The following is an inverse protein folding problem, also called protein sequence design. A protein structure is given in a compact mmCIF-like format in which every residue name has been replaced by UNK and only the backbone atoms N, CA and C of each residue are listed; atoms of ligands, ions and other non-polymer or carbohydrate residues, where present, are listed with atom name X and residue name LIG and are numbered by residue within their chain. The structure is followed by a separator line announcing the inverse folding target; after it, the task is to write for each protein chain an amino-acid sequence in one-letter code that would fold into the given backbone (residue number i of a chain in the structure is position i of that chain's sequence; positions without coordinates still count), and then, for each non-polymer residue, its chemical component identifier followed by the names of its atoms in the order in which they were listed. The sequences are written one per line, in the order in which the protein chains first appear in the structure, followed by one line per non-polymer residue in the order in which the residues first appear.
data_IF_607357905958
#
_entry.id   IF_607357905958
#
_cell.length_a   1.000
_cell.length_b   1.000
_cell.length_c   1.000
_cell.angle_alpha   90.00
_cell.angle_beta   90.00
_cell.angle_gamma   90.00
#
_symmetry.space_group_name_H-M   'P 1'
#
loop_
_entity.id
_entity.type
_entity.pdbx_description
1 polymer ?
#
# COMPACT_ATOMS: atom_id res chain seq x y z
N UNK A 1 21.00 -11.71 -4.69
CA UNK A 1 20.14 -10.85 -4.63
C UNK A 1 19.46 -9.59 -4.49
N UNK A 2 19.78 -9.12 -5.54
CA UNK A 2 19.65 -7.17 -5.12
C UNK A 2 18.18 -6.46 -4.86
N UNK A 3 18.67 -6.87 -3.96
CA UNK A 3 16.61 -6.32 -3.45
C UNK A 3 16.50 -4.82 -4.23
N UNK A 4 15.60 -4.01 -5.25
CA UNK A 4 15.41 -2.98 -5.98
C UNK A 4 14.50 -1.82 -5.64
N UNK A 5 13.29 -2.44 -4.29
CA UNK A 5 12.05 -2.25 -4.42
C UNK A 5 11.85 -2.28 -2.79
N UNK A 6 11.46 -1.54 -1.96
CA UNK A 6 10.54 -1.47 -0.61
C UNK A 6 9.36 -1.05 -0.97
N UNK A 7 8.17 -2.25 -0.65
CA UNK A 7 6.87 -1.65 -0.21
C UNK A 7 6.58 -1.30 1.10
N UNK A 8 5.89 -0.18 1.22
CA UNK A 8 6.03 0.85 2.83
C UNK A 8 4.34 1.30 2.94
N UNK A 9 4.26 1.03 4.44
CA UNK A 9 2.30 1.50 4.59
C UNK A 9 3.36 3.29 4.89
N UNK A 10 2.15 3.74 4.91
CA UNK A 10 1.85 5.24 5.01
C UNK A 10 1.58 5.43 6.85
N UNK A 11 2.57 6.01 7.38
CA UNK A 11 2.79 5.81 8.71
C UNK A 11 1.24 6.97 9.75
N UNK A 12 0.36 7.74 8.50
CA UNK A 12 -0.73 8.38 8.59
C UNK A 12 -1.85 7.47 8.40
N UNK A 13 -2.64 7.65 9.71
CA UNK A 13 -3.67 7.06 10.61
C UNK A 13 -4.85 6.79 9.23
N UNK A 14 -4.86 8.51 8.86
CA UNK A 14 -5.85 8.66 8.01
C UNK A 14 -5.61 8.26 6.62
N UNK A 15 -3.94 8.30 6.12
CA UNK A 15 -3.88 7.92 4.91
C UNK A 15 -4.16 6.29 5.21
N UNK A 16 -3.20 5.42 5.73
CA UNK A 16 -2.86 3.91 5.68
C UNK A 16 -2.86 3.29 4.67
N UNK A 17 -2.47 3.60 3.60
CA UNK A 17 -2.31 3.20 2.20
C UNK A 17 -0.89 2.79 1.84
N UNK A 18 -0.74 1.85 1.35
CA UNK A 18 0.56 1.21 1.02
C UNK A 18 1.01 1.82 -0.39
N UNK A 19 2.64 2.03 -0.51
CA UNK A 19 3.30 2.80 -1.83
C UNK A 19 4.49 2.06 -2.17
N UNK A 20 5.17 1.74 -2.80
CA UNK A 20 6.39 1.33 -3.33
C UNK A 20 7.26 2.70 -3.42
N UNK A 21 8.66 2.29 -3.14
CA UNK A 21 9.99 2.91 -3.45
C UNK A 21 10.97 1.78 -4.13
N UNK A 22 11.89 2.86 -4.89
CA UNK A 22 13.35 2.00 -5.05
C UNK A 22 14.10 2.17 -3.53
N UNK A 23 14.94 0.55 -3.40
CA UNK A 23 15.24 0.61 -1.79
C UNK A 23 16.65 1.90 -1.08
N UNK A 24 17.09 2.38 -2.50
CA UNK A 24 17.86 3.03 -2.25
C UNK A 24 17.58 4.51 -1.74
N UNK A 25 16.23 4.79 -1.91
CA UNK A 25 15.74 5.78 -1.09
C UNK A 25 15.76 5.79 0.70
N UNK A 26 16.09 6.73 1.18
CA UNK A 26 15.95 6.86 2.65
C UNK A 26 14.55 6.96 3.20
N UNK A 27 13.96 8.22 2.59
CA UNK A 27 13.03 8.84 2.74
C UNK A 27 11.68 8.82 1.62
N UNK A 28 10.43 8.90 1.41
CA UNK A 28 9.60 8.92 0.47
C UNK A 28 8.11 9.89 0.86
N UNK A 29 7.78 10.40 0.03
CA UNK A 29 6.64 11.18 -0.16
C UNK A 29 5.51 10.58 -0.56
N UNK A 30 4.55 10.02 0.85
CA UNK A 30 3.15 9.32 0.02
C UNK A 30 2.49 10.14 -1.36
N UNK A 31 2.01 9.45 -2.02
CA UNK A 31 1.64 9.91 -3.40
C UNK A 31 0.10 9.71 -3.08
N UNK A 32 -0.47 10.23 -1.71
CA UNK A 32 -2.41 10.04 -1.24
C UNK A 32 -2.34 10.94 -0.36
N UNK A 33 -1.85 11.50 0.58
CA UNK A 33 -1.41 12.14 1.99
C UNK A 33 -0.02 13.49 1.44
N UNK A 34 0.76 13.43 0.86
CA UNK A 34 1.51 14.24 0.93
C UNK A 34 2.85 14.02 1.76
N UNK A 35 2.31 13.36 2.87
CA UNK A 35 3.32 12.81 4.36
C UNK A 35 4.63 12.83 3.35
N UNK A 36 6.03 12.75 4.66
CA UNK A 36 6.82 12.23 4.01
C UNK A 36 7.09 10.91 4.77
N UNK A 37 7.19 10.00 4.67
CA UNK A 37 7.88 8.98 5.05
C UNK A 37 9.04 8.35 5.11
N UNK A 38 9.73 8.30 6.45
CA UNK A 38 11.19 7.79 6.99
C UNK A 38 11.23 6.27 6.45
N UNK A 39 11.66 5.60 5.72
CA UNK A 39 12.21 4.27 4.88
C UNK A 39 12.75 3.42 6.07
N UNK A 40 13.70 4.06 7.12
CA UNK A 40 14.15 3.43 7.76
C UNK A 40 13.74 3.57 8.92
N UNK A 41 12.43 4.18 9.24
CA UNK A 41 11.36 3.76 11.04
C UNK A 41 10.12 3.23 10.45
N UNK A 42 9.55 2.62 9.59
CA UNK A 42 8.43 2.15 9.10
C UNK A 42 8.87 1.04 8.70
N UNK A 43 7.96 -0.11 9.00
CA UNK A 43 7.84 -1.28 8.46
C UNK A 43 7.63 -1.27 6.84
N UNK A 44 8.62 -1.89 5.84
CA UNK A 44 8.94 -2.19 5.01
C UNK A 44 9.16 -3.49 4.40
N UNK A 45 8.38 -3.96 3.35
CA UNK A 45 8.59 -5.21 2.39
C UNK A 45 9.57 -4.83 0.96
N UNK A 46 10.77 -5.78 1.30
CA UNK A 46 11.80 -5.88 0.49
C UNK A 46 11.04 -7.06 -0.99
N UNK A 47 11.41 -6.46 -2.02
CA UNK A 47 10.88 -7.06 -3.38
C UNK A 47 12.04 -7.22 -4.39
N UNK A 48 12.15 -7.59 -5.21
CA UNK A 48 13.45 -7.56 -6.16
C UNK A 48 12.70 -6.83 -7.27
N UNK A 49 11.33 -6.72 -7.82
CA UNK A 49 10.98 -6.52 -9.28
C UNK A 49 9.93 -5.57 -9.04
N UNK A 50 9.95 -4.49 -9.93
CA UNK A 50 8.75 -3.68 -9.30
C UNK A 50 7.24 -3.69 -10.24
N UNK A 51 7.64 -4.58 -10.63
CA UNK A 51 6.14 -5.57 -11.14
C UNK A 51 5.16 -5.80 -9.69
N UNK A 52 6.85 -7.11 -8.80
CA UNK A 52 6.10 -7.66 -8.13
C UNK A 52 5.26 -6.36 -6.82
N UNK A 53 6.51 -5.05 -6.36
CA UNK A 53 5.77 -4.19 -5.77
C UNK A 53 4.88 -3.71 -5.68
N UNK A 54 4.02 -3.41 -7.45
CA UNK A 54 3.03 -2.77 -7.89
C UNK A 54 1.71 -3.78 -7.48
N UNK A 55 2.17 -5.05 -7.88
CA UNK A 55 1.24 -6.05 -7.44
C UNK A 55 0.61 -5.96 -6.35
N UNK A 56 1.46 -6.25 -4.81
CA UNK A 56 1.56 -6.15 -3.86
C UNK A 56 0.62 -4.76 -2.99
N UNK A 57 1.30 -3.39 -3.74
CA UNK A 57 0.68 -2.46 -3.40
C UNK A 57 -0.93 -2.50 -4.02
N UNK A 58 -1.31 -2.79 -4.78
CA UNK A 58 -2.70 -2.90 -5.16
C UNK A 58 -3.70 -4.08 -4.62
N UNK A 59 -2.67 -5.33 -4.07
CA UNK A 59 -3.66 -5.92 -3.35
C UNK A 59 -4.00 -5.23 -2.21
N UNK A 60 -2.89 -4.72 -1.34
CA UNK A 60 -2.84 -4.29 0.10
C UNK A 60 -3.64 -3.12 0.20
N UNK A 61 -3.87 -2.12 -1.01
CA UNK A 61 -4.77 -1.11 -1.06
C UNK A 61 -6.34 -1.49 -1.28
N UNK A 62 -6.40 -3.04 -2.14
CA UNK A 62 -7.81 -3.31 -2.34
C UNK A 62 -8.02 -3.61 -0.98
N UNK A 63 -7.17 -4.63 -0.62
CA UNK A 63 -8.12 -5.12 1.35
C UNK A 63 -7.82 -4.03 2.33
N UNK A 64 -7.48 -3.04 2.14
CA UNK A 64 -7.39 -1.49 2.88
C UNK A 64 -8.75 -1.04 2.64
N UNK A 65 -8.65 -0.71 1.27
CA UNK A 65 -10.25 -0.29 0.60
C UNK A 65 -11.68 -1.46 1.48
N UNK A 66 -11.63 -2.95 1.00
CA UNK A 66 -12.49 -3.45 1.21
C UNK A 66 -12.93 -3.85 3.04
N UNK A 67 -11.62 -3.26 3.46
CA UNK A 67 -11.60 -3.20 5.16
C UNK A 67 -12.62 -1.68 5.79
N UNK A 68 -12.46 -0.59 4.92
CA UNK A 68 -12.91 0.41 5.26
C UNK A 68 -14.46 0.50 4.48
N UNK A 69 -14.76 -0.44 3.75
CA UNK A 69 -16.11 -0.78 2.93
C UNK A 69 -17.10 -0.91 4.30
N UNK A 70 -18.08 0.08 4.43
CA UNK A 70 -19.27 -0.49 5.31
C UNK A 70 -19.47 -1.95 5.12
N UNK A 71 -19.91 -2.74 6.20
CA UNK A 71 -20.84 -4.22 5.54
C UNK A 71 -21.51 -4.38 4.81
N UNK A 72 -22.77 -3.24 4.59
CA UNK A 72 -23.85 -3.28 4.42
C UNK A 72 -23.40 -2.82 2.20
N UNK A 73 -22.43 -2.36 2.14
CA UNK A 73 -21.76 -2.03 0.68
C UNK A 73 -21.58 -3.27 0.33
N UNK A 74 -20.82 -4.32 0.58
CA UNK A 74 -20.25 -5.65 0.11
C UNK A 74 -21.76 -6.67 -0.19
N UNK A 75 -22.60 -6.51 0.89
CA UNK A 75 -23.52 -7.24 0.89
C UNK A 75 -24.85 -7.03 -0.62
N UNK A 76 -24.20 -5.26 -1.02
CA UNK A 76 -25.81 -4.96 -1.85
C UNK A 76 -24.47 -5.44 -3.17
N UNK A 77 -23.37 -5.35 -3.27
CA UNK A 77 -22.34 -5.72 -4.71
C UNK A 77 -22.50 -7.00 -4.77
N UNK A 78 -23.01 -8.14 -3.64
CA UNK A 78 -22.75 -9.98 -3.87
C UNK A 78 -24.11 -9.84 -4.55
N UNK A 79 -25.05 -9.32 -4.15
CA UNK A 79 -26.88 -9.51 -4.24
C UNK A 79 -26.86 -9.25 -5.54
N UNK A 80 -26.00 -7.98 -6.16
CA UNK A 80 -26.20 -7.80 -7.59
C UNK A 80 -26.19 -8.74 -8.65
N UNK A 81 -24.97 -9.64 -8.35
CA UNK A 81 -24.29 -10.26 -9.54
C UNK A 81 -24.59 -12.05 -9.49
N UNK A 82 -25.67 -12.18 -8.33
CA UNK A 82 -26.61 -13.49 -9.00
C UNK A 82 -28.04 -13.01 -9.41
#
# INVERSE_FOLDING_TARGET
MKTEYYVVRCSNLSCGKFSYCKAVQKTKMCPYCERRINLSKVEKIAVETNSQARKLVQEFNKKLGELREPRWYKERKEKQTR
#
